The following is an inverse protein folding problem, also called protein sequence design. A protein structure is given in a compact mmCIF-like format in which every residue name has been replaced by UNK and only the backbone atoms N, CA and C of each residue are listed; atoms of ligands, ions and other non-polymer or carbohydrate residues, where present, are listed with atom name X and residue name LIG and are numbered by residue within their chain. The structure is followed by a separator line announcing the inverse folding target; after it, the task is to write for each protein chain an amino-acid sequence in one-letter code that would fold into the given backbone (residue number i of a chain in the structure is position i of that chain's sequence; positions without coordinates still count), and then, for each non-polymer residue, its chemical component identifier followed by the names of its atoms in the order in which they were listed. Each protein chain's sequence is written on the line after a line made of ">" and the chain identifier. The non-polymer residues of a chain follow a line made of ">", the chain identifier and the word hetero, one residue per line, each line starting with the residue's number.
data_IF_307829788874
#
_entry.id   IF_307829788874
#
_cell.length_a   1.000
_cell.length_b   1.000
_cell.length_c   1.000
_cell.angle_alpha   90.00
_cell.angle_beta   90.00
_cell.angle_gamma   90.00
#
_symmetry.space_group_name_H-M   'P 1'
#
loop_
_entity.id
_entity.type
_entity.pdbx_description
1 polymer ?
#
# COMPACT_ATOMS: atom_id res chain seq x y z
N UNK A 1 1.56 -24.64 -23.82
CA UNK A 1 0.95 -23.85 -22.48
C UNK A 1 -0.52 -23.99 -23.01
N UNK A 2 -1.45 -24.29 -21.78
CA UNK A 2 -2.40 -23.99 -22.26
C UNK A 2 -2.75 -22.48 -22.07
N UNK A 3 -4.58 -22.09 -22.38
CA UNK A 3 -4.66 -20.76 -22.27
C UNK A 3 -4.72 -19.96 -20.75
N UNK A 4 -5.01 -20.99 -20.11
CA UNK A 4 -4.88 -20.70 -18.80
C UNK A 4 -3.78 -20.63 -18.16
N UNK A 5 -2.55 -21.44 -18.60
CA UNK A 5 -1.25 -21.17 -18.19
C UNK A 5 -0.76 -19.80 -18.58
N UNK A 6 -1.16 -19.05 -19.85
CA UNK A 6 -0.58 -17.89 -20.09
C UNK A 6 -1.39 -16.72 -19.33
N UNK A 7 -2.58 -16.90 -18.97
CA UNK A 7 -2.92 -16.24 -17.79
C UNK A 7 -2.86 -15.90 -16.70
N UNK A 8 -2.15 -17.12 -16.66
CA UNK A 8 -1.83 -17.17 -14.82
C UNK A 8 -0.30 -16.48 -14.98
N UNK A 9 0.55 -16.95 -16.03
CA UNK A 9 1.91 -15.92 -16.27
C UNK A 9 1.89 -14.28 -16.20
N UNK A 10 0.60 -13.76 -17.19
CA UNK A 10 0.60 -12.44 -16.84
C UNK A 10 0.05 -12.02 -16.00
N UNK A 11 -1.09 -12.63 -14.86
CA UNK A 11 -1.53 -12.29 -13.84
C UNK A 11 -0.07 -12.16 -12.38
N UNK A 12 0.83 -13.59 -12.69
CA UNK A 12 1.99 -13.02 -11.99
C UNK A 12 3.01 -11.90 -12.09
N UNK A 13 3.50 -12.02 -13.48
CA UNK A 13 4.37 -10.63 -13.71
C UNK A 13 3.38 -9.32 -13.52
N UNK A 14 2.06 -8.79 -13.67
CA UNK A 14 1.50 -7.57 -13.19
C UNK A 14 1.48 -7.87 -11.70
N UNK A 15 1.49 -8.80 -10.93
CA UNK A 15 1.76 -8.73 -9.34
C UNK A 15 3.46 -8.43 -9.30
N UNK A 16 4.52 -9.14 -9.70
CA UNK A 16 5.72 -8.32 -9.68
C UNK A 16 5.71 -7.17 -9.01
N UNK A 17 5.25 -6.71 -11.12
CA UNK A 17 5.66 -5.27 -11.62
C UNK A 17 4.74 -4.10 -10.65
N UNK A 18 3.84 -4.53 -10.24
CA UNK A 18 3.68 -3.48 -9.14
C UNK A 18 3.28 -4.10 -7.86
N UNK A 19 4.08 -5.04 -7.40
CA UNK A 19 4.25 -5.02 -5.98
C UNK A 19 5.40 -4.10 -5.57
N UNK A 20 6.41 -4.62 -6.43
CA UNK A 20 8.04 -3.73 -5.68
C UNK A 20 7.39 -2.65 -5.79
N UNK A 21 7.30 -1.26 -7.22
CA UNK A 21 7.36 0.00 -6.73
C UNK A 21 6.35 0.43 -5.47
N UNK A 22 4.96 0.08 -5.38
CA UNK A 22 4.29 0.11 -4.19
C UNK A 22 4.86 -0.69 -3.28
N UNK A 23 5.98 -1.17 -2.85
CA UNK A 23 6.55 -1.92 -1.79
C UNK A 23 7.73 -0.68 -1.45
N UNK A 24 8.25 -0.05 -2.59
CA UNK A 24 9.56 0.66 -2.22
C UNK A 24 8.77 2.30 -2.10
N UNK A 25 7.37 2.39 -2.63
CA UNK A 25 6.54 3.58 -2.16
C UNK A 25 5.90 3.74 -0.32
N UNK A 26 5.30 2.54 -0.07
CA UNK A 26 4.84 2.60 1.28
C UNK A 26 6.03 1.97 2.14
N UNK A 27 6.62 1.53 1.65
CA UNK A 27 8.11 1.28 2.67
C UNK A 27 8.80 2.58 2.87
N UNK A 28 8.73 3.24 1.54
CA UNK A 28 9.31 4.44 2.04
C UNK A 28 8.35 5.82 3.11
N UNK A 29 7.53 5.93 2.45
CA UNK A 29 6.29 6.89 3.41
C UNK A 29 5.99 6.26 4.98
N UNK A 30 6.21 4.76 5.17
CA UNK A 30 5.71 4.14 6.29
C UNK A 30 6.93 4.87 7.12
N UNK A 31 8.24 4.56 6.60
CA UNK A 31 9.57 4.39 7.22
C UNK A 31 9.69 5.84 7.81
N UNK A 32 9.39 7.02 6.74
CA UNK A 32 9.29 8.59 7.60
C UNK A 32 7.99 8.57 8.54
N UNK A 33 6.85 8.49 8.49
CA UNK A 33 6.27 8.43 9.65
C UNK A 33 6.25 7.71 10.86
N UNK A 34 7.31 6.44 11.07
CA UNK A 34 7.65 6.00 12.02
C UNK A 34 8.64 6.58 12.60
N UNK A 35 9.88 7.37 11.96
CA UNK A 35 10.97 7.34 12.65
C UNK A 35 11.38 9.31 12.58
N UNK A 36 10.93 10.02 11.24
CA UNK A 36 11.35 11.06 10.89
C UNK A 36 10.53 11.88 12.31
N UNK A 37 11.30 13.31 11.94
CA UNK A 37 11.13 14.16 13.74
C UNK A 37 9.62 14.59 12.55
N UNK A 38 9.05 15.30 13.65
CA UNK A 38 7.58 16.30 13.35
C UNK A 38 7.85 17.61 12.72
N UNK A 39 8.87 18.20 12.97
CA UNK A 39 8.89 19.17 11.41
C UNK A 39 9.25 18.58 10.05
N UNK A 40 10.05 17.32 10.52
CA UNK A 40 10.32 16.96 8.64
C UNK A 40 8.96 16.13 8.07
N UNK A 41 8.06 15.80 9.07
CA UNK A 41 6.53 15.48 8.44
C UNK A 41 6.09 16.86 8.47
N UNK A 42 6.13 17.64 8.84
CA UNK A 42 5.37 18.96 8.54
C UNK A 42 5.67 19.68 7.34
N UNK A 43 7.25 19.25 6.66
CA UNK A 43 8.03 20.09 5.50
C UNK A 43 7.48 19.34 4.68
N UNK A 44 7.19 17.76 4.73
CA UNK A 44 6.90 16.85 3.23
C UNK A 44 5.89 16.87 3.07
N UNK A 45 4.80 18.00 4.09
CA UNK A 45 3.32 17.44 4.11
C UNK A 45 2.51 15.88 4.41
N UNK A 46 3.11 15.17 5.25
CA UNK A 46 2.79 14.23 5.60
C UNK A 46 1.23 14.22 6.55
N UNK A 47 0.36 13.38 5.86
CA UNK A 47 -1.15 13.46 6.55
C UNK A 47 -0.71 13.21 8.23
N UNK A 48 0.05 12.19 8.80
CA UNK A 48 0.47 11.93 10.22
C UNK A 48 0.65 12.93 10.85
N UNK A 49 1.11 14.03 10.55
CA UNK A 49 1.60 15.47 10.71
C UNK A 49 0.38 16.01 11.74
N UNK A 50 -1.06 15.83 11.32
CA UNK A 50 -2.00 16.76 11.83
C UNK A 50 -2.50 15.83 12.68
N UNK A 51 -2.06 14.65 13.10
CA UNK A 51 -2.17 14.08 14.31
C UNK A 51 -1.31 13.69 15.68
N UNK A 52 -1.37 13.66 16.78
CA UNK A 52 -1.20 12.82 18.17
C UNK A 52 0.75 12.33 17.36
N UNK A 53 1.37 12.64 17.88
CA UNK A 53 2.88 11.90 17.28
C UNK A 53 2.87 10.13 17.84
N UNK A 54 2.51 9.86 18.76
CA UNK A 54 2.28 8.29 18.69
C UNK A 54 1.36 7.70 17.73
N UNK A 55 0.58 8.35 17.46
CA UNK A 55 -0.35 7.72 16.45
C UNK A 55 -0.21 8.36 15.36
N UNK A 56 0.95 8.90 14.65
CA UNK A 56 1.51 9.35 13.80
C UNK A 56 2.56 8.09 13.31
N UNK A 57 3.27 7.85 14.41
CA UNK A 57 4.21 6.96 14.39
C UNK A 57 3.52 5.42 14.16
N UNK A 58 2.94 5.05 15.04
CA UNK A 58 1.83 4.24 14.84
C UNK A 58 1.14 3.47 13.80
N UNK A 59 0.58 4.67 12.78
CA UNK A 59 0.35 4.09 11.32
C UNK A 59 1.93 4.22 10.37
N UNK A 60 2.54 4.64 11.02
CA UNK A 60 4.06 4.24 9.51
C UNK A 60 4.23 2.66 9.90
N UNK A 61 4.16 2.10 11.63
CA UNK A 61 4.38 0.77 11.92
C UNK A 61 3.62 -0.17 11.18
N UNK A 62 2.04 0.20 11.30
CA UNK A 62 1.16 -0.40 10.47
C UNK A 62 1.73 -0.28 8.71
N UNK A 63 1.79 0.80 8.39
CA UNK A 63 1.86 0.60 6.89
C UNK A 63 3.68 0.02 6.81
N UNK A 64 4.44 -0.11 7.72
CA UNK A 64 5.59 -1.08 7.12
C UNK A 64 4.80 -2.56 7.21
N UNK A 65 4.26 -3.12 8.25
CA UNK A 65 3.88 -4.07 8.46
C UNK A 65 2.88 -4.84 7.33
N UNK A 66 2.22 -4.12 6.63
CA UNK A 66 1.17 -3.85 5.57
C UNK A 66 2.43 -3.97 4.48
N UNK A 67 2.90 -3.46 4.19
CA UNK A 67 4.26 -3.34 3.12
C UNK A 67 4.81 -4.71 3.19
N UNK A 68 5.34 -5.37 4.14
CA UNK A 68 6.08 -6.77 4.79
C UNK A 68 4.72 -8.28 4.34
N UNK A 69 3.90 -7.56 4.30
CA UNK A 69 2.91 -8.36 4.28
C UNK A 69 2.70 -9.01 2.60
N UNK A 70 2.44 -8.09 1.69
CA UNK A 70 1.94 -8.14 0.44
C UNK A 70 3.51 -8.25 0.08
N UNK A 71 4.63 -7.74 0.23
CA UNK A 71 5.81 -8.60 -0.59
C UNK A 71 5.85 -10.37 0.17
N UNK A 72 5.62 -10.33 1.55
CA UNK A 72 5.54 -11.98 1.81
C UNK A 72 4.41 -12.67 0.72
N UNK A 73 3.30 -11.87 0.57
CA UNK A 73 2.65 -12.83 -0.20
C UNK A 73 2.85 -12.84 -1.67
N UNK A 74 3.70 -11.83 -1.91
CA UNK A 74 4.03 -12.06 -3.37
C UNK A 74 4.94 -13.00 -3.67
N UNK A 75 5.98 -13.37 -2.43
CA UNK A 75 7.08 -14.56 -2.74
C UNK A 75 6.49 -15.93 -1.99
N UNK A 76 5.07 -15.90 -1.17
CA UNK A 76 4.77 -17.21 -0.48
C UNK A 76 3.57 -17.25 -1.41
N UNK A 77 2.82 -18.24 -2.56
CA UNK A 77 1.28 -18.45 -2.51
C UNK A 77 0.56 -18.63 -1.68
N UNK A 78 0.73 -19.60 -0.76
CA UNK A 78 0.27 -19.63 0.63
C UNK A 78 -0.24 -18.52 1.68
N UNK A 79 0.14 -17.36 1.32
CA UNK A 79 -0.24 -16.27 1.88
C UNK A 79 -0.49 -15.00 0.80
N UNK A 80 -1.32 -15.37 -0.27
CA UNK A 80 -2.06 -14.92 -1.07
C UNK A 80 -3.17 -13.68 -0.49
N UNK A 81 -3.62 -14.49 0.44
CA UNK A 81 -4.80 -13.87 1.34
C UNK A 81 -4.93 -12.72 2.24
N UNK A 82 -3.47 -12.98 2.93
CA UNK A 82 -2.81 -11.68 3.49
C UNK A 82 -1.95 -10.96 2.71
N UNK A 83 -1.99 -10.35 1.51
CA UNK A 83 -1.85 -9.79 0.84
C UNK A 83 -3.42 -9.67 0.21
N UNK A 84 -4.35 -9.90 0.13
CA UNK A 84 -5.37 -8.90 -0.23
C UNK A 84 -5.57 -8.58 0.85
N UNK A 85 -5.44 -8.85 2.46
CA UNK A 85 -5.86 -8.07 3.44
C UNK A 85 -4.87 -7.06 3.38
N UNK A 86 -3.68 -6.85 2.64
CA UNK A 86 -2.70 -5.64 3.03
C UNK A 86 -3.05 -4.67 2.05
N UNK A 87 -3.22 -5.13 0.72
CA UNK A 87 -3.88 -4.02 -0.14
C UNK A 87 -4.90 -3.50 0.27
N UNK A 88 -6.17 -4.73 1.33
CA UNK A 88 -6.93 -3.34 1.67
C UNK A 88 -7.00 -2.23 2.20
N UNK A 89 -6.33 -2.23 3.56
CA UNK A 89 -5.72 -2.30 4.36
C UNK A 89 -5.18 -0.55 4.32
N UNK A 90 -4.31 -0.32 3.41
CA UNK A 90 -3.39 0.41 2.62
C UNK A 90 -4.54 1.30 1.96
N UNK A 91 -4.91 0.67 1.37
CA UNK A 91 -6.48 1.70 0.20
C UNK A 91 -7.13 2.33 1.50
N UNK A 92 -7.55 1.86 2.46
CA UNK A 92 -7.86 2.45 3.92
C UNK A 92 -6.99 3.30 4.28
N UNK A 93 -5.86 3.59 4.37
CA UNK A 93 -4.76 4.32 4.81
C UNK A 93 -4.28 5.48 4.08
N UNK A 94 -4.26 5.31 2.35
CA UNK A 94 -4.36 5.70 1.69
C UNK A 94 -5.77 6.88 1.35
N UNK A 95 -6.58 6.42 1.26
CA UNK A 95 -8.46 7.43 1.26
C UNK A 95 -8.02 8.17 2.57
N UNK A 96 -8.25 7.62 3.80
CA UNK A 96 -7.64 8.85 5.29
C UNK A 96 -6.71 9.78 4.84
N UNK A 97 -5.13 9.53 3.69
CA UNK A 97 -4.55 10.59 3.72
C UNK A 97 -5.06 11.56 3.32
N UNK A 98 -5.59 11.01 2.10
CA UNK A 98 -6.38 11.88 1.11
C UNK A 98 -7.44 12.95 1.47
N UNK A 99 -8.32 12.22 2.36
CA UNK A 99 -9.32 13.13 2.92
C UNK A 99 -8.91 14.06 4.06
N UNK A 100 -7.68 13.48 4.76
CA UNK A 100 -6.82 14.54 5.64
C UNK A 100 -6.01 15.79 5.16
N UNK A 101 -5.56 15.58 3.82
CA UNK A 101 -5.28 16.55 2.83
C UNK A 101 -6.27 17.66 2.94
N UNK A 102 -7.46 17.34 2.32
CA UNK A 102 -8.75 18.03 1.83
C UNK A 102 -9.40 18.56 2.95
N UNK A 103 -9.91 17.93 3.94
CA UNK A 103 -9.91 18.81 5.26
C UNK A 103 -8.70 19.77 5.79
N UNK A 104 -7.63 19.68 5.33
CA UNK A 104 -6.39 20.32 5.99
C UNK A 104 -6.08 21.73 5.54
N UNK A 105 -6.38 21.46 3.97
CA UNK A 105 -5.90 22.00 2.97
C UNK A 105 -4.39 22.60 3.15
N UNK A 106 -3.98 21.31 3.32
CA UNK A 106 -2.30 21.51 3.30
C UNK A 106 -1.59 21.77 1.56
N UNK A 107 -2.12 21.38 0.63
CA UNK A 107 -1.99 21.75 -0.46
C UNK A 107 -1.04 20.54 -0.70
N UNK A 108 -0.73 19.25 -0.43
CA UNK A 108 -0.39 18.02 -0.99
C UNK A 108 -1.55 17.71 -2.30
N UNK A 109 -0.52 17.06 -2.47
CA UNK A 109 -0.98 16.29 -4.10
C UNK A 109 -2.65 15.04 -4.55
N UNK A 110 -3.39 15.80 -4.41
CA UNK A 110 -4.70 14.40 -4.34
C UNK A 110 -4.20 13.43 -5.46
N UNK A 111 -3.84 13.67 -6.30
CA UNK A 111 -3.73 12.91 -7.70
C UNK A 111 -2.38 11.57 -7.35
N UNK A 112 -1.62 11.64 -6.44
CA UNK A 112 -0.49 11.02 -5.89
C UNK A 112 -1.38 9.50 -4.66
N UNK A 113 -2.14 10.00 -4.25
CA UNK A 113 -3.16 9.34 -2.94
C UNK A 113 -4.06 8.98 -4.04
N UNK A 114 -4.65 9.24 -4.93
CA UNK A 114 -5.97 8.64 -6.37
C UNK A 114 -5.22 7.60 -6.74
N UNK A 115 -3.95 7.58 -7.10
CA UNK A 115 -3.29 6.77 -8.06
C UNK A 115 -2.97 5.77 -7.62
N UNK A 116 -2.04 5.73 -6.26
CA UNK A 116 -1.86 4.87 -5.27
C UNK A 116 -3.04 3.84 -4.55
N UNK A 117 -4.16 4.41 -4.83
CA UNK A 117 -5.41 3.93 -4.20
C UNK A 117 -6.07 2.81 -5.31
N UNK A 118 -6.31 3.56 -6.83
CA UNK A 118 -6.71 2.37 -7.41
C UNK A 118 -5.58 1.74 -7.96
N UNK A 119 -4.14 1.62 -8.20
CA UNK A 119 -2.77 0.60 -8.21
C UNK A 119 -3.07 -0.53 -7.16
N UNK A 120 -2.93 0.37 -5.81
CA UNK A 120 -3.13 -0.73 -4.71
C UNK A 120 -4.43 -1.69 -4.67
N UNK A 121 -5.56 -1.19 -4.81
CA UNK A 121 -6.88 -2.04 -4.91
C UNK A 121 -6.90 -2.69 -5.95
N UNK A 122 -6.03 -2.48 -7.24
CA UNK A 122 -6.19 -3.55 -8.45
C UNK A 122 -4.64 -4.55 -8.15
N UNK A 123 -4.38 -4.28 -7.05
CA UNK A 123 -2.97 -5.19 -7.00
C UNK A 123 -3.85 -6.50 -6.02
N UNK A 124 -4.33 -5.41 -4.97
CA UNK A 124 -5.14 -6.39 -4.05
C UNK A 124 -6.32 -7.73 -5.15
N UNK A 125 -7.31 -6.86 -6.30
CA UNK A 125 -7.99 -8.13 -6.99
C UNK A 125 -7.08 -8.69 -7.57
N UNK A 126 -5.53 -8.22 -8.36
CA UNK A 126 -4.91 -9.39 -8.56
C UNK A 126 -4.32 -10.64 -7.62
N UNK A 127 -4.28 -10.30 -6.51
CA UNK A 127 -3.97 -11.63 -5.15
C UNK A 127 -5.31 -12.09 -4.93
N UNK A 128 -6.39 -11.64 -5.10
CA UNK A 128 -7.73 -12.51 -4.92
C UNK A 128 -7.79 -13.64 -5.88
N UNK A 129 -7.64 -12.65 -7.20
CA UNK A 129 -7.67 -14.45 -8.53
C UNK A 129 -6.47 -15.14 -8.17
N UNK A 130 -5.57 -14.34 -7.81
CA UNK A 130 -4.61 -15.65 -7.55
C UNK A 130 -4.53 -16.62 -6.62
N UNK A 131 -5.46 -16.39 -5.34
CA UNK A 131 -6.06 -16.95 -3.99
C UNK A 131 -6.89 -18.05 -4.72
N UNK A 132 -7.90 -17.37 -5.46
CA UNK A 132 -9.17 -18.21 -6.13
C UNK A 132 -8.85 -19.08 -6.91
N UNK A 133 -7.62 -19.37 -7.60
CA UNK A 133 -6.93 -20.61 -8.69
C UNK A 133 -5.79 -21.30 -7.76
N UNK A 134 -5.48 -21.23 -6.62
CA UNK A 134 -4.99 -21.95 -5.69
C UNK A 134 -5.42 -23.16 -4.99
N UNK A 135 -6.99 -22.63 -4.78
CA UNK A 135 -7.94 -23.59 -4.07
C UNK A 135 -8.89 -24.01 -5.24
#
# INVERSE_FOLDING_TARGET
>A
MSENGKFALVRQGLIVVLTLPLALFHGFVGWHKAFSSHAELVMHKAWTAHLPEALGRAVGWLELALTLAFIAALLRTRLTRMGVMACAALVVLEAISLLTHQIAKDGAPALQNVVTIVVTAFLGWLYARRAATAT
#
